data_IF_515617102597
#
_entry.id   IF_515617102597
#
_cell.length_a   1.000
_cell.length_b   1.000
_cell.length_c   1.000
_cell.angle_alpha   90.00
_cell.angle_beta   90.00
_cell.angle_gamma   90.00
#
_symmetry.space_group_name_H-M   'P 1'
#
loop_
_entity.id
_entity.type
_entity.pdbx_description
1 polymer ?
#
# COMPACT_ATOMS: atom_id res chain seq x y z
N UNK A 1 0.98 18.80 5.75
CA UNK A 1 1.04 17.41 6.13
C UNK A 1 1.26 16.68 4.83
N UNK A 2 2.12 16.57 4.59
CA UNK A 2 2.78 16.53 2.52
C UNK A 2 2.34 15.44 1.79
N UNK A 3 1.68 15.26 1.23
CA UNK A 3 1.42 14.40 0.16
C UNK A 3 2.99 14.19 -0.73
N UNK A 4 3.95 15.05 -0.17
CA UNK A 4 4.89 15.11 -1.56
C UNK A 4 5.85 14.52 -2.23
N UNK A 5 6.40 13.20 -1.20
CA UNK A 5 6.86 12.44 -1.16
C UNK A 5 6.74 10.78 -1.68
N UNK A 6 5.22 10.62 -2.26
CA UNK A 6 4.95 9.16 -2.23
C UNK A 6 5.58 9.19 -4.20
N UNK A 7 5.56 10.11 -4.99
CA UNK A 7 5.70 9.77 -6.51
C UNK A 7 7.36 9.11 -6.35
N UNK A 8 8.17 9.77 -6.06
CA UNK A 8 9.89 9.23 -6.23
C UNK A 8 10.13 8.15 -5.42
N UNK A 9 9.60 7.13 -4.53
CA UNK A 9 9.77 6.56 -3.78
C UNK A 9 8.64 5.34 -4.43
N UNK A 10 7.96 5.57 -4.98
CA UNK A 10 6.89 4.49 -5.75
C UNK A 10 7.68 3.84 -6.67
N UNK A 11 8.25 4.23 -7.38
CA UNK A 11 8.70 3.67 -8.24
C UNK A 11 9.72 2.49 -8.53
N UNK A 12 10.36 2.73 -7.19
CA UNK A 12 11.73 1.69 -6.22
C UNK A 12 10.62 0.38 -5.22
N UNK A 13 9.54 0.95 -5.56
CA UNK A 13 8.71 0.42 -4.37
C UNK A 13 8.22 -1.15 -5.02
N UNK A 14 8.04 -2.88 -5.11
CA UNK A 14 7.94 -3.60 -5.50
C UNK A 14 6.27 -3.60 -5.26
N UNK A 15 5.64 -3.05 -4.24
CA UNK A 15 4.01 -3.02 -3.53
C UNK A 15 4.07 -1.76 -2.96
N UNK A 16 2.85 -1.46 -3.22
CA UNK A 16 2.32 -0.11 -2.48
C UNK A 16 0.88 -0.86 -1.52
N UNK A 17 1.39 -0.23 -0.19
CA UNK A 17 0.25 -0.90 0.71
C UNK A 17 -0.03 0.37 1.36
N UNK A 18 -1.58 1.29 0.78
CA UNK A 18 -2.12 2.07 1.89
C UNK A 18 -3.13 1.52 3.00
N UNK A 19 -3.01 2.65 4.04
CA UNK A 19 -4.20 2.36 4.87
C UNK A 19 -5.28 2.64 4.73
N UNK A 20 -5.99 1.90 5.42
CA UNK A 20 -7.68 1.92 5.08
C UNK A 20 -8.50 3.41 5.39
N UNK A 21 -7.64 4.44 5.94
CA UNK A 21 -8.52 5.54 6.21
C UNK A 21 -8.00 6.37 4.16
N UNK A 22 -6.95 6.01 3.54
CA UNK A 22 -6.79 6.60 2.53
C UNK A 22 -6.85 5.42 1.36
N UNK A 23 -7.59 4.51 1.32
CA UNK A 23 -8.48 3.38 0.44
C UNK A 23 -8.71 4.32 -0.82
N UNK A 24 -9.47 5.55 -1.19
CA UNK A 24 -10.46 6.21 -1.71
C UNK A 24 -8.90 6.53 -3.06
N UNK A 25 -7.64 7.01 -2.75
CA UNK A 25 -6.29 7.26 -3.19
C UNK A 25 -6.32 6.02 -4.07
N UNK A 26 -6.54 5.06 -4.14
CA UNK A 26 -6.06 3.48 -4.42
C UNK A 26 -5.96 3.82 -5.64
N UNK A 27 -7.28 4.46 -6.93
CA UNK A 27 -7.35 4.59 -7.76
C UNK A 27 -6.53 5.70 -8.76
N UNK A 28 -6.36 6.51 -7.92
CA UNK A 28 -5.70 7.50 -8.35
C UNK A 28 -3.87 7.45 -8.10
N UNK A 29 -3.53 6.99 -7.36
CA UNK A 29 -2.31 5.86 -6.99
C UNK A 29 -1.80 4.83 -8.09
N UNK A 30 -2.81 4.00 -8.02
CA UNK A 30 -2.82 2.90 -9.14
C UNK A 30 -2.53 3.96 -10.92
N UNK A 31 -2.84 4.89 -11.03
CA UNK A 31 -3.04 5.65 -12.26
C UNK A 31 -1.50 6.10 -12.62
N UNK A 32 -0.71 6.53 -11.16
CA UNK A 32 0.58 7.29 -11.55
C UNK A 32 1.63 6.04 -11.31
N UNK A 33 1.64 5.11 -11.29
CA UNK A 33 2.40 3.75 -11.28
C UNK A 33 1.72 2.50 -11.87
N UNK A 34 3.14 1.74 -12.18
CA UNK A 34 3.03 0.21 -12.70
C UNK A 34 3.00 -0.65 -11.22
N UNK A 35 3.48 -0.06 -10.41
CA UNK A 35 3.50 -1.33 -9.13
C UNK A 35 2.15 -1.63 -8.39
N UNK A 36 2.02 -2.87 -8.18
CA UNK A 36 0.55 -3.11 -7.42
C UNK A 36 0.04 -1.94 -6.43
N UNK A 37 -0.66 -1.33 -6.34
CA UNK A 37 -1.58 -0.43 -5.50
C UNK A 37 -3.23 -1.64 -4.24
N UNK A 38 -2.59 -2.11 -3.19
CA UNK A 38 -3.27 -2.64 -2.49
C UNK A 38 -3.80 -1.70 -1.09
N UNK A 39 -4.47 -2.25 -0.67
CA UNK A 39 -5.00 -1.56 1.10
C UNK A 39 -5.20 -2.58 2.15
N UNK A 40 -4.13 -2.29 2.65
CA UNK A 40 -3.76 -3.16 4.03
C UNK A 40 -5.42 -2.87 4.76
N UNK A 41 -5.78 -4.25 5.32
CA UNK A 41 -7.41 -4.52 6.10
C UNK A 41 -7.29 -3.78 7.07
N UNK A 42 -8.37 -3.30 7.52
CA UNK A 42 -8.56 -1.89 8.91
C UNK A 42 -8.09 -3.55 9.78
N UNK A 43 -8.55 -4.23 10.19
CA UNK A 43 -8.01 -5.25 11.52
C UNK A 43 -6.80 -5.29 11.68
N UNK A 44 -5.83 -5.67 10.47
CA UNK A 44 -4.72 -5.32 10.91
C UNK A 44 -3.77 -4.26 11.30
N UNK A 45 -4.21 -3.59 10.53
CA UNK A 45 -4.02 -1.95 10.95
C UNK A 45 -4.49 -1.27 12.21
N UNK A 46 -5.16 -1.73 13.01
CA UNK A 46 -6.05 -1.19 13.84
C UNK A 46 -5.02 -1.73 15.05
N UNK A 47 -4.69 -2.91 14.91
CA UNK A 47 -3.78 -4.26 16.44
C UNK A 47 -2.34 -3.97 15.77
N UNK A 48 -2.29 -3.38 14.50
CA UNK A 48 -0.83 -2.98 14.50
C UNK A 48 0.18 -4.32 14.36
N UNK A 49 -0.74 -5.48 13.49
CA UNK A 49 -0.77 -6.55 13.34
C UNK A 49 0.61 -6.51 12.16
N UNK A 50 1.92 -6.18 12.61
CA UNK A 50 2.68 -6.17 11.58
C UNK A 50 3.09 -7.41 10.70
N UNK A 51 3.21 -8.66 11.30
CA UNK A 51 3.54 -9.86 10.62
C UNK A 51 2.65 -10.32 9.91
N UNK A 52 0.60 -10.04 9.94
CA UNK A 52 -0.68 -10.20 9.05
C UNK A 52 0.02 -9.34 7.89
N UNK A 53 0.59 -8.17 8.09
CA UNK A 53 0.29 -6.97 6.76
C UNK A 53 1.92 -7.30 6.15
N UNK A 54 2.66 -7.77 6.62
CA UNK A 54 3.73 -8.45 5.83
C UNK A 54 3.58 -10.05 5.28
N UNK A 55 2.63 -10.62 5.34
CA UNK A 55 2.35 -11.88 5.26
C UNK A 55 1.35 -11.58 4.25
N UNK A 56 0.05 -10.64 4.00
CA UNK A 56 -0.27 -9.80 3.25
C UNK A 56 0.33 -9.35 2.09
N UNK A 57 1.46 -8.84 2.47
CA UNK A 57 2.52 -8.26 1.29
C UNK A 57 3.09 -9.19 0.34
N UNK A 58 3.58 -10.23 1.01
CA UNK A 58 4.43 -11.28 0.50
C UNK A 58 3.66 -12.23 -0.51
N UNK A 59 2.13 -12.30 -0.08
CA UNK A 59 1.27 -13.37 -1.07
C UNK A 59 0.34 -12.50 -2.03
N UNK A 60 0.78 -10.55 -1.64
CA UNK A 60 -0.02 -10.15 -3.23
C UNK A 60 2.11 -10.22 -4.24
N UNK A 61 3.05 -10.19 -3.89
CA UNK A 61 4.41 -10.13 -4.63
C UNK A 61 4.81 -11.58 -4.95
N UNK A 62 3.33 -12.43 -4.78
CA UNK A 62 4.44 -13.68 -5.59
C UNK A 62 2.96 -13.79 -6.58
N UNK A 63 1.64 -13.49 -6.71
CA UNK A 63 1.07 -13.74 -7.75
C UNK A 63 0.98 -13.24 -9.06
#
# INVERSE_FOLDING_TARGET
MDFVNVSENISEADLVLLAPQVAFEREKISKLTNVPVEVISSQAYANLDGLAITEYALKLMKK
#
